data_IF_027218686963
#
_entry.id   IF_027218686963
#
_cell.length_a   1.000
_cell.length_b   1.000
_cell.length_c   1.000
_cell.angle_alpha   90.00
_cell.angle_beta   90.00
_cell.angle_gamma   90.00
#
_symmetry.space_group_name_H-M   'P 1'
#
loop_
_entity.id
_entity.type
_entity.pdbx_description
1 polymer ?
#
# COMPACT_ATOMS: atom_id res chain seq x y z
N UNK A 1 -15.70 8.93 6.13
CA UNK A 1 -15.39 9.75 6.71
C UNK A 1 -16.02 9.72 8.50
N UNK A 2 -16.31 8.83 8.98
CA UNK A 2 -16.70 9.84 10.38
C UNK A 2 -15.25 8.54 11.40
N UNK A 3 -15.19 7.78 10.59
CA UNK A 3 -14.00 7.13 10.84
C UNK A 3 -12.38 7.55 11.12
N UNK A 4 -12.19 8.61 10.13
CA UNK A 4 -11.42 8.85 9.30
C UNK A 4 -10.48 10.02 10.19
N UNK A 5 -9.61 10.65 10.90
CA UNK A 5 -9.28 11.34 11.23
C UNK A 5 -8.69 12.95 10.08
N UNK A 6 -7.93 12.06 9.08
CA UNK A 6 -7.80 13.09 8.06
C UNK A 6 -8.99 11.92 6.72
N UNK A 7 -9.32 12.96 5.87
CA UNK A 7 -9.76 12.51 4.72
C UNK A 7 -9.19 13.14 3.29
N UNK A 8 -8.16 11.90 2.22
CA UNK A 8 -7.50 12.37 1.41
C UNK A 8 -8.18 12.15 -0.04
N UNK A 9 -8.25 13.33 -0.52
CA UNK A 9 -8.66 12.43 -2.44
C UNK A 9 -8.31 12.84 -3.02
N UNK A 10 -7.30 11.94 -3.73
CA UNK A 10 -6.52 12.19 -4.58
C UNK A 10 -6.58 12.43 -6.02
N UNK A 11 -7.73 12.11 -6.40
CA UNK A 11 -7.88 12.22 -7.60
C UNK A 11 -10.22 12.33 -7.81
N UNK A 12 -10.51 13.37 -8.11
CA UNK A 12 -12.02 13.57 -8.50
C UNK A 12 -12.30 14.93 -9.44
N UNK A 13 -13.43 14.01 -10.21
CA UNK A 13 -14.02 14.90 -11.17
C UNK A 13 -15.24 15.83 -10.43
N UNK A 14 -15.70 16.91 -11.03
CA UNK A 14 -16.72 18.12 -10.58
C UNK A 14 -17.65 17.02 -10.07
N UNK A 15 -18.28 16.28 -10.50
CA UNK A 15 -19.20 15.11 -10.00
C UNK A 15 -19.30 13.86 -9.55
N UNK A 16 -17.74 13.95 -8.84
CA UNK A 16 -16.95 13.19 -8.34
C UNK A 16 -17.99 12.27 -7.06
N UNK A 17 -18.08 11.40 -6.52
CA UNK A 17 -19.12 10.86 -5.48
C UNK A 17 -18.18 10.52 -4.16
N UNK A 18 -16.55 10.82 -4.32
CA UNK A 18 -15.41 11.20 -3.38
C UNK A 18 -16.07 12.88 -2.84
N UNK A 19 -16.74 13.64 -3.59
CA UNK A 19 -16.61 15.10 -3.36
C UNK A 19 -17.85 15.04 -1.78
N UNK A 20 -18.63 14.26 -2.24
CA UNK A 20 -19.47 13.71 -1.05
C UNK A 20 -19.19 13.36 0.21
N UNK A 21 -18.08 12.54 -0.12
CA UNK A 21 -17.42 11.62 1.39
C UNK A 21 -16.52 13.02 1.85
N UNK A 22 -16.06 13.80 1.50
CA UNK A 22 -15.02 15.26 1.45
C UNK A 22 -16.31 16.05 2.22
N UNK A 23 -17.35 16.63 1.89
CA UNK A 23 -18.38 17.11 2.33
C UNK A 23 -18.61 16.49 3.82
N UNK A 24 -18.83 15.66 3.59
CA UNK A 24 -18.89 14.56 4.73
C UNK A 24 -18.03 14.68 6.11
N UNK A 25 -16.73 14.64 5.91
CA UNK A 25 -15.79 14.21 6.48
C UNK A 25 -15.71 16.27 7.01
N UNK A 26 -15.85 16.64 6.45
CA UNK A 26 -15.81 18.99 6.74
C UNK A 26 -16.80 18.99 7.78
N UNK A 27 -18.22 18.38 7.15
CA UNK A 27 -19.37 18.57 8.36
C UNK A 27 -19.35 17.68 9.56
N UNK A 28 -17.93 16.52 9.83
CA UNK A 28 -17.99 16.47 10.68
C UNK A 28 -16.97 16.71 11.42
N UNK A 29 -16.35 18.14 11.06
CA UNK A 29 -15.14 19.01 11.62
C UNK A 29 -13.65 17.94 11.55
N UNK A 30 -13.55 17.11 10.56
CA UNK A 30 -12.39 16.08 10.38
C UNK A 30 -11.51 17.13 8.85
N UNK A 31 -10.27 17.30 9.31
CA UNK A 31 -9.39 17.41 8.09
C UNK A 31 -10.27 16.66 6.58
N UNK A 32 -10.06 17.98 5.53
CA UNK A 32 -10.22 17.40 4.28
C UNK A 32 -8.47 17.58 3.91
N UNK A 33 -7.76 16.72 2.88
CA UNK A 33 -7.14 17.16 2.10
C UNK A 33 -7.06 16.45 1.26
N UNK A 34 -6.89 17.10 -0.24
CA UNK A 34 -6.32 16.86 -1.97
C UNK A 34 -5.14 17.01 -2.35
N UNK A 35 -5.72 15.51 -3.61
CA UNK A 35 -3.62 16.02 -4.40
C UNK A 35 -4.00 16.47 -5.24
N UNK A 36 -3.21 17.83 -5.34
CA UNK A 36 -3.35 18.47 -7.06
C UNK A 36 -2.75 17.86 -8.14
N UNK A 37 -3.54 17.82 -9.26
CA UNK A 37 -3.47 17.05 -10.26
C UNK A 37 -3.20 17.92 -11.63
N UNK A 38 -3.09 17.49 -13.05
CA UNK A 38 -3.02 18.51 -13.82
C UNK A 38 -4.19 19.33 -14.38
N UNK A 39 -4.03 20.85 -14.12
CA UNK A 39 -5.16 21.61 -15.13
C UNK A 39 -6.03 21.68 -16.16
N UNK A 40 -5.31 20.20 -16.84
CA UNK A 40 -6.26 20.21 -18.12
C UNK A 40 -7.04 18.69 -17.91
N UNK A 41 -7.08 18.07 -16.59
CA UNK A 41 -7.48 16.89 -16.58
C UNK A 41 -8.58 17.09 -16.11
N UNK A 42 -10.20 16.27 -16.38
CA UNK A 42 -10.98 16.52 -15.95
C UNK A 42 -11.09 15.82 -14.59
N UNK A 43 -10.57 14.98 -14.16
CA UNK A 43 -10.29 14.29 -13.04
C UNK A 43 -9.42 15.16 -11.79
N UNK A 44 -9.27 16.05 -12.37
CA UNK A 44 -8.20 16.71 -11.01
C UNK A 44 -9.23 17.76 -10.53
N UNK A 45 -10.71 18.37 -11.73
CA UNK A 45 -10.92 19.60 -11.18
C UNK A 45 -11.86 19.44 -9.85
N UNK A 46 -12.16 17.88 -9.32
CA UNK A 46 -12.49 18.36 -7.97
C UNK A 46 -11.96 18.27 -6.79
N UNK A 47 -10.56 17.89 -6.72
CA UNK A 47 -9.27 18.38 -6.04
C UNK A 47 -8.77 19.20 -5.91
N UNK A 48 -9.28 20.43 -7.07
CA UNK A 48 -8.72 22.08 -7.33
C UNK A 48 -9.83 22.45 -6.58
N UNK A 49 -11.01 22.29 -6.56
CA UNK A 49 -12.42 23.14 -6.04
C UNK A 49 -12.11 22.47 -4.77
N UNK A 50 -11.93 21.46 -4.01
CA UNK A 50 -11.86 20.99 -2.37
C UNK A 50 -10.53 22.13 -2.01
N UNK A 51 -9.47 22.24 -2.98
CA UNK A 51 -8.49 23.18 -1.81
C UNK A 51 -8.73 24.48 -2.19
N UNK A 52 -9.70 24.97 -3.43
CA UNK A 52 -9.90 26.19 -3.45
C UNK A 52 -11.31 26.46 -2.65
N UNK A 53 -11.82 25.21 -1.50
CA UNK A 53 -12.85 24.90 -0.73
C UNK A 53 -12.35 25.11 0.95
N UNK A 54 -10.69 25.01 0.78
CA UNK A 54 -10.08 24.90 2.51
C UNK A 54 -9.62 23.81 2.70
N UNK A 55 -9.34 22.73 1.81
CA UNK A 55 -8.69 21.66 1.81
C UNK A 55 -7.34 21.90 1.91
N UNK A 56 -6.76 20.58 2.15
CA UNK A 56 -5.17 21.23 2.45
C UNK A 56 -4.48 20.76 1.32
N UNK A 57 -3.59 21.15 0.52
CA UNK A 57 -3.12 20.10 -0.92
C UNK A 57 -1.78 19.84 -0.08
N UNK A 58 -1.84 18.45 -0.33
CA UNK A 58 -0.69 17.15 -0.26
C UNK A 58 -0.60 16.60 -1.24
N UNK A 59 1.00 16.41 -1.61
CA UNK A 59 1.57 15.98 -2.50
C UNK A 59 2.37 14.57 -2.16
N UNK A 60 2.77 14.58 -1.12
CA UNK A 60 3.01 13.11 -0.09
C UNK A 60 2.58 12.68 1.26
N UNK A 61 2.93 11.30 1.14
CA UNK A 61 2.40 10.91 2.55
C UNK A 61 2.46 11.91 3.65
N UNK A 62 4.06 11.93 3.81
CA UNK A 62 4.72 12.61 5.11
C UNK A 62 3.74 14.00 5.44
N UNK A 63 3.21 14.98 4.67
CA UNK A 63 2.26 16.07 4.35
C UNK A 63 1.15 15.20 5.35
N UNK A 64 0.43 14.60 4.88
CA UNK A 64 -1.03 13.56 5.20
C UNK A 64 -0.46 13.38 6.88
N UNK A 65 0.64 12.81 6.99
CA UNK A 65 0.78 12.46 8.77
C UNK A 65 0.67 14.20 9.42
N UNK A 66 1.62 15.35 8.66
CA UNK A 66 1.45 16.12 9.70
C UNK A 66 -0.16 16.69 9.83
N UNK A 67 -1.08 16.41 9.28
CA UNK A 67 -2.18 16.75 9.69
C UNK A 67 -3.13 15.90 10.77
N UNK A 68 -2.55 14.55 11.25
CA UNK A 68 -3.20 13.99 11.93
C UNK A 68 -3.22 14.60 13.52
N UNK A 69 -2.30 16.12 13.93
CA UNK A 69 -2.14 15.97 14.76
C UNK A 69 -1.35 16.10 15.22
N UNK A 70 -0.80 16.31 16.70
CA UNK A 70 0.40 15.32 18.23
C UNK A 70 -0.53 14.55 17.86
N UNK A 71 -0.28 12.90 17.41
CA UNK A 71 -0.52 11.36 17.80
C UNK A 71 -0.18 11.49 19.04
N UNK A 72 -0.84 12.06 19.80
CA UNK A 72 -1.29 11.72 21.88
C UNK A 72 -0.64 10.24 21.42
N UNK A 73 1.07 9.70 21.00
CA UNK A 73 1.40 8.67 21.27
C UNK A 73 1.56 7.70 22.78
N UNK A 74 0.56 8.72 23.54
CA UNK A 74 0.32 8.16 24.98
C UNK A 74 -1.29 7.63 24.97
N UNK A 75 -2.37 7.78 23.97
CA UNK A 75 -3.77 8.19 24.36
C UNK A 75 -4.15 6.74 23.17
N UNK A 76 -3.23 6.15 22.34
CA UNK A 76 -3.47 4.89 20.97
C UNK A 76 -2.85 3.67 22.00
N UNK A 77 -2.78 2.46 22.41
CA UNK A 77 -2.24 1.41 22.72
C UNK A 77 -1.02 1.70 21.32
N UNK A 78 0.20 1.11 22.03
CA UNK A 78 1.50 1.81 21.50
C UNK A 78 1.61 1.02 19.99
N UNK A 79 1.44 1.41 19.02
CA UNK A 79 1.18 1.30 17.04
C UNK A 79 1.83 -0.24 17.23
N UNK A 80 1.06 -1.15 16.87
CA UNK A 80 1.60 -2.33 17.07
C UNK A 80 2.72 -2.54 16.13
N UNK A 81 3.88 -3.28 16.36
CA UNK A 81 4.99 -2.95 15.20
C UNK A 81 4.22 -3.48 14.08
N UNK A 82 4.57 -2.67 12.92
CA UNK A 82 4.08 -2.44 11.50
C UNK A 82 4.59 -3.55 11.55
N UNK A 83 3.55 -5.36 11.26
CA UNK A 83 4.43 -6.32 10.76
C UNK A 83 4.62 -5.99 9.62
N UNK A 84 6.56 -6.55 9.42
CA UNK A 84 7.27 -6.56 8.43
C UNK A 84 6.59 -6.89 7.06
N UNK A 85 6.37 -6.44 6.11
CA UNK A 85 5.29 -6.61 4.76
C UNK A 85 5.80 -7.67 4.25
N UNK A 86 5.00 -8.16 3.87
CA UNK A 86 5.73 -9.68 2.85
C UNK A 86 6.82 -9.56 1.99
N UNK A 87 7.18 -8.50 1.48
CA UNK A 87 8.63 -8.04 0.90
C UNK A 87 9.43 -7.28 1.73
N UNK A 88 9.39 -6.61 2.74
CA UNK A 88 10.21 -6.17 3.74
C UNK A 88 11.24 -6.90 4.31
N UNK A 89 12.75 -6.50 4.12
CA UNK A 89 14.03 -7.34 4.62
C UNK A 89 14.04 -7.67 3.51
N UNK A 90 14.01 -8.20 2.19
CA UNK A 90 14.40 -8.42 0.83
C UNK A 90 15.11 -8.17 0.10
N UNK A 91 16.21 -8.76 -0.24
CA UNK A 91 17.00 -8.14 -1.63
C UNK A 91 16.01 -8.16 -2.89
N UNK A 92 16.61 -7.14 -3.49
CA UNK A 92 15.66 -7.25 -5.26
C UNK A 92 15.57 -8.40 -5.94
N UNK A 93 16.55 -9.55 -5.69
CA UNK A 93 16.22 -10.66 -6.63
C UNK A 93 14.81 -11.45 -5.61
N UNK A 94 15.12 -11.57 -4.46
CA UNK A 94 14.02 -12.33 -3.11
C UNK A 94 12.67 -11.95 -3.36
N UNK A 95 12.29 -10.16 -3.60
CA UNK A 95 11.52 -9.76 -4.19
C UNK A 95 10.56 -9.85 -4.94
N UNK A 96 11.75 -9.87 -6.20
CA UNK A 96 11.11 -10.37 -8.13
C UNK A 96 10.28 -11.82 -7.90
N UNK A 97 11.55 -12.73 -7.32
CA UNK A 97 10.93 -14.30 -7.20
C UNK A 97 9.49 -13.91 -6.22
N UNK A 98 9.44 -13.40 -5.36
CA UNK A 98 8.74 -13.87 -4.39
C UNK A 98 7.22 -12.77 -4.70
N UNK A 99 7.48 -11.92 -5.77
CA UNK A 99 6.60 -11.29 -6.08
C UNK A 99 5.51 -11.70 -7.05
N UNK A 100 6.29 -12.75 -7.94
CA UNK A 100 6.02 -13.47 -9.58
C UNK A 100 5.34 -14.77 -8.96
N UNK A 101 5.29 -14.78 -7.51
CA UNK A 101 4.58 -16.10 -7.07
C UNK A 101 3.12 -15.89 -6.66
N UNK A 102 2.32 -17.12 -7.48
CA UNK A 102 0.59 -17.06 -7.34
C UNK A 102 0.38 -16.87 -5.81
N UNK A 103 -0.60 -15.99 -5.28
CA UNK A 103 -0.99 -15.91 -3.53
C UNK A 103 -1.57 -17.06 -2.84
N UNK A 104 -2.19 -18.19 -3.74
CA UNK A 104 -2.89 -18.69 -3.41
C UNK A 104 -2.28 -20.83 -3.74
N UNK A 105 -1.69 -20.55 -5.00
CA UNK A 105 -1.02 -22.24 -6.02
C UNK A 105 0.42 -22.10 -5.25
N UNK A 106 0.84 -23.37 -5.55
CA UNK A 106 1.85 -23.92 -6.06
C UNK A 106 2.45 -23.38 -7.49
N UNK A 107 3.73 -23.23 -7.48
CA UNK A 107 4.29 -22.97 -8.60
C UNK A 107 5.64 -23.54 -8.70
N UNK A 108 5.87 -24.38 -10.01
CA UNK A 108 7.52 -24.97 -10.40
C UNK A 108 8.50 -23.86 -10.77
N UNK A 109 9.84 -23.87 -10.79
CA UNK A 109 10.77 -23.53 -10.77
C UNK A 109 10.82 -22.82 -12.23
N UNK A 110 10.86 -23.64 -13.06
CA UNK A 110 10.61 -23.18 -14.36
C UNK A 110 10.01 -22.13 -14.57
N UNK A 111 8.52 -22.19 -14.05
CA UNK A 111 7.88 -21.03 -14.19
C UNK A 111 8.10 -20.05 -13.66
N UNK A 112 8.94 -20.12 -12.08
CA UNK A 112 9.27 -18.59 -11.60
C UNK A 112 10.65 -18.33 -12.34
N UNK A 113 11.30 -18.95 -12.85
CA UNK A 113 12.15 -18.33 -14.00
C UNK A 113 11.66 -17.49 -14.77
N UNK A 114 10.94 -17.60 -15.99
CA UNK A 114 9.86 -16.96 -16.52
C UNK A 114 8.94 -16.17 -16.30
N UNK A 115 8.82 -15.76 -14.90
CA UNK A 115 7.78 -14.77 -14.79
C UNK A 115 8.82 -13.85 -13.81
N UNK A 116 9.63 -14.28 -12.76
CA UNK A 116 10.32 -13.64 -12.31
C UNK A 116 11.73 -12.25 -12.92
N UNK A 117 12.13 -13.10 -14.59
CA UNK A 117 12.77 -12.50 -15.25
C UNK A 117 14.32 -12.58 -14.87
N UNK A 118 14.67 -13.92 -13.71
CA UNK A 118 15.98 -13.89 -13.70
C UNK A 118 16.47 -15.20 -13.77
N UNK A 119 17.43 -15.25 -13.86
CA UNK A 119 18.40 -16.53 -14.51
C UNK A 119 17.86 -17.61 -12.91
N UNK A 120 18.19 -19.50 -12.95
CA UNK A 120 17.71 -20.38 -12.70
C UNK A 120 18.98 -20.49 -11.39
N UNK A 121 19.65 -20.15 -11.84
CA UNK A 121 20.61 -20.09 -10.01
C UNK A 121 20.26 -18.89 -9.45
N UNK A 122 19.86 -17.72 -9.60
CA UNK A 122 19.36 -16.45 -8.98
C UNK A 122 18.01 -17.18 -8.43
N UNK A 123 17.20 -17.44 -9.34
CA UNK A 123 15.82 -17.84 -8.50
C UNK A 123 16.16 -18.78 -7.40
N UNK A 124 16.37 -20.10 -7.70
CA UNK A 124 17.22 -20.99 -6.92
C UNK A 124 17.30 -20.46 -5.76
N UNK A 125 18.38 -19.31 -5.52
CA UNK A 125 19.33 -19.06 -4.93
C UNK A 125 18.07 -18.39 -3.24
N UNK A 126 17.21 -17.11 -4.44
CA UNK A 126 16.24 -16.66 -3.47
C UNK A 126 15.00 -17.16 -2.94
N UNK A 127 14.63 -18.39 -3.65
CA UNK A 127 13.65 -19.24 -2.75
C UNK A 127 14.30 -19.71 -1.78
N UNK A 128 16.20 -20.28 -1.48
CA UNK A 128 16.41 -20.83 -0.56
C UNK A 128 16.57 -20.13 0.49
N UNK A 129 16.79 -18.27 0.36
CA UNK A 129 16.64 -17.60 1.28
C UNK A 129 15.16 -17.07 2.17
N UNK A 130 14.31 -17.46 1.04
CA UNK A 130 13.17 -16.83 1.39
C UNK A 130 12.10 -18.36 2.26
N UNK A 131 12.62 -19.84 2.22
CA UNK A 131 12.36 -20.84 2.37
C UNK A 131 12.85 -20.72 4.26
N UNK A 132 13.99 -20.35 4.30
CA UNK A 132 14.93 -19.96 5.59
C UNK A 132 14.06 -19.01 6.30
N UNK A 133 13.68 -17.69 5.65
CA UNK A 133 13.21 -16.79 6.31
C UNK A 133 11.71 -17.23 6.33
N UNK A 134 10.75 -18.29 6.20
CA UNK A 134 9.53 -18.43 6.17
C UNK A 134 8.52 -17.89 5.96
N UNK A 135 8.45 -17.62 4.36
CA UNK A 135 8.50 -16.92 3.56
C UNK A 135 7.74 -17.24 2.78
N UNK A 136 8.25 -18.61 2.10
CA UNK A 136 8.12 -19.85 0.97
C UNK A 136 8.12 -21.30 1.52
N UNK A 137 7.21 -21.72 1.19
CA UNK A 137 7.69 -23.77 1.38
C UNK A 137 7.27 -24.03 0.28
N UNK A 138 8.37 -25.57 0.04
CA UNK A 138 8.36 -26.24 -0.71
C UNK A 138 7.30 -27.41 -0.26
N UNK A 139 6.36 -27.64 -1.50
CA UNK A 139 5.32 -28.93 -1.24
C UNK A 139 5.57 -29.63 -2.93
N UNK A 140 6.43 -30.63 -2.49
CA UNK A 140 6.97 -31.72 -3.45
C UNK A 140 7.94 -30.80 -4.17
N UNK A 141 7.29 -30.85 -5.57
CA UNK A 141 7.92 -29.95 -6.86
C UNK A 141 7.83 -28.48 -6.77
N UNK A 142 6.79 -28.04 -6.01
CA UNK A 142 6.43 -26.98 -6.35
C UNK A 142 6.33 -25.75 -5.42
N UNK A 143 6.56 -24.71 -5.38
CA UNK A 143 6.92 -23.22 -4.23
C UNK A 143 5.75 -22.92 -4.25
N UNK A 144 5.41 -23.10 -2.96
CA UNK A 144 4.05 -21.88 -2.23
C UNK A 144 4.35 -20.60 -1.19
N UNK A 145 3.65 -19.56 -1.03
CA UNK A 145 3.78 -18.81 -0.30
C UNK A 145 3.46 -19.17 1.12
N UNK A 146 4.36 -19.19 2.20
CA UNK A 146 3.96 -19.61 3.01
C UNK A 146 2.63 -19.04 4.05
N UNK A 147 1.47 -20.00 4.60
CA UNK A 147 0.69 -19.18 4.94
C UNK A 147 0.64 -18.52 7.01
N UNK A 148 1.32 -17.72 6.89
CA UNK A 148 1.65 -17.02 8.34
C UNK A 148 0.42 -16.76 8.20
N UNK A 149 -0.25 -17.69 9.23
CA UNK A 149 -1.61 -17.05 10.01
C UNK A 149 -0.63 -16.89 11.34
N UNK A 150 -0.14 -15.31 11.79
CA UNK A 150 -0.06 -14.74 12.83
C UNK A 150 -0.72 -15.46 13.62
N UNK A 151 -0.15 -16.41 14.84
CA UNK A 151 -0.48 -16.49 16.19
C UNK A 151 0.21 -15.14 17.12
#
# INVERSE_FOLDING_TARGET
AALAEVTVVVEASWRSGALNTAGHAAELGRTVAAVPGPVTSATSAGCHRLIREGAVCVTEAAEVLELLGPLDATAGPAAPPVPAGLLDGLDPGQAQVLDAMPARAGVELVSLVRSAGLAEPEVRSALGFLELAGRVERDGVRWRRSSRRSA
#
